data_IF_862651433058
#
_entry.id   IF_862651433058
#
_cell.length_a   1.000
_cell.length_b   1.000
_cell.length_c   1.000
_cell.angle_alpha   90.00
_cell.angle_beta   90.00
_cell.angle_gamma   90.00
#
_symmetry.space_group_name_H-M   'P 1'
#
loop_
_entity.id
_entity.type
_entity.pdbx_description
1 polymer ?
#
# COMPACT_ATOMS: atom_id res chain seq x y z
N UNK A 1 -15.02 -3.34 1.67
CA UNK A 1 -14.53 -1.88 2.22
C UNK A 1 -14.43 -0.92 1.37
N UNK A 2 -14.87 -0.04 0.84
CA UNK A 2 -14.92 1.05 0.43
C UNK A 2 -14.23 2.24 0.69
N UNK A 3 -12.82 3.01 -0.18
CA UNK A 3 -12.33 4.22 0.29
C UNK A 3 -12.77 4.57 1.04
N UNK A 4 -13.96 5.43 0.97
CA UNK A 4 -15.23 6.45 1.91
C UNK A 4 -15.32 5.99 3.15
N UNK A 5 -15.28 4.78 3.38
CA UNK A 5 -15.54 4.28 4.65
C UNK A 5 -14.75 3.75 5.55
N UNK A 6 -13.40 3.77 5.04
CA UNK A 6 -11.70 3.76 5.72
C UNK A 6 -11.46 4.93 5.71
N UNK A 7 -11.46 6.06 4.77
CA UNK A 7 -11.24 7.20 5.08
C UNK A 7 -12.26 7.85 6.68
N UNK A 8 -13.66 7.58 6.87
CA UNK A 8 -14.45 8.32 7.72
C UNK A 8 -13.72 7.53 8.85
N UNK A 9 -13.53 6.14 8.99
CA UNK A 9 -13.11 5.67 10.24
C UNK A 9 -11.52 6.03 10.53
N UNK A 10 -11.13 6.34 9.52
CA UNK A 10 -9.52 7.42 10.23
C UNK A 10 -9.86 8.26 10.31
N UNK A 11 -10.49 9.17 10.16
CA UNK A 11 -11.16 10.75 10.92
C UNK A 11 -11.50 10.61 12.17
N UNK A 12 -12.74 9.45 12.37
CA UNK A 12 -13.46 9.30 13.69
C UNK A 12 -11.89 8.84 14.57
N UNK A 13 -11.55 7.67 14.23
CA UNK A 13 -10.09 7.90 15.00
C UNK A 13 -8.81 8.77 15.53
N UNK A 14 -8.80 9.68 14.86
CA UNK A 14 -8.06 10.71 14.96
C UNK A 14 -8.79 11.82 15.48
N UNK A 15 -10.05 11.90 15.89
CA UNK A 15 -11.03 13.05 16.79
C UNK A 15 -10.67 12.09 18.11
N UNK A 16 -10.97 10.70 18.10
CA UNK A 16 -11.11 10.27 19.42
C UNK A 16 -9.23 9.92 19.93
N UNK A 17 -8.51 9.84 19.37
CA UNK A 17 -7.09 10.19 20.01
C UNK A 17 -7.09 11.59 20.47
N UNK A 18 -7.32 12.42 19.52
CA UNK A 18 -7.20 13.48 20.25
C UNK A 18 -7.60 13.77 21.71
N UNK A 19 -8.81 13.52 21.90
CA UNK A 19 -9.44 13.74 23.31
C UNK A 19 -8.54 12.82 24.05
N UNK A 20 -8.35 11.50 23.84
CA UNK A 20 -6.98 11.01 24.93
C UNK A 20 -5.72 11.57 25.10
N UNK A 21 -5.34 11.76 23.97
CA UNK A 21 -3.91 13.00 24.03
C UNK A 21 -4.45 13.99 24.93
N UNK A 22 -5.38 15.27 24.85
CA UNK A 22 -5.73 15.50 25.94
C UNK A 22 -5.89 15.94 27.28
N UNK A 23 -7.02 14.54 27.57
CA UNK A 23 -6.56 14.26 28.64
C UNK A 23 -5.73 13.57 29.19
N UNK A 24 -4.39 12.78 28.95
CA UNK A 24 -3.24 12.29 28.99
C UNK A 24 -2.30 13.60 29.33
N UNK A 25 -2.42 14.98 29.21
CA UNK A 25 -1.53 15.95 28.65
C UNK A 25 -0.78 15.91 27.46
N UNK A 26 -0.94 14.46 26.38
CA UNK A 26 0.21 14.12 25.70
C UNK A 26 -0.24 15.25 24.27
N UNK A 27 -0.95 16.24 24.35
CA UNK A 27 -1.97 16.50 23.43
C UNK A 27 -0.85 17.14 21.80
N UNK A 28 0.32 17.39 21.71
CA UNK A 28 1.34 17.84 20.96
C UNK A 28 1.69 16.54 20.45
N UNK A 29 2.31 15.81 21.34
CA UNK A 29 3.08 14.23 20.94
C UNK A 29 1.86 13.53 19.75
N UNK A 30 0.38 13.57 20.77
CA UNK A 30 -0.40 12.70 19.76
C UNK A 30 -0.42 13.25 18.77
N UNK A 31 -0.86 14.51 18.17
CA UNK A 31 -0.87 15.01 16.72
C UNK A 31 0.11 14.84 15.91
N UNK A 32 1.37 15.31 16.76
CA UNK A 32 2.41 15.03 15.79
C UNK A 32 2.56 12.92 14.97
N UNK A 33 2.44 12.23 16.05
CA UNK A 33 2.32 11.14 15.47
C UNK A 33 0.84 10.71 14.15
N UNK A 34 -0.32 11.14 14.58
CA UNK A 34 -1.04 11.37 13.92
C UNK A 34 -0.88 11.78 12.50
N UNK A 35 -0.13 13.06 12.60
CA UNK A 35 0.02 13.67 11.36
C UNK A 35 1.17 12.93 10.18
N UNK A 36 1.81 11.78 11.07
CA UNK A 36 2.97 11.01 10.24
C UNK A 36 2.07 9.56 10.39
N UNK A 37 1.13 9.37 10.53
CA UNK A 37 0.43 8.42 10.17
C UNK A 37 -0.55 8.57 9.13
N UNK A 38 -0.67 9.89 8.91
CA UNK A 38 -1.41 10.31 7.59
C UNK A 38 -0.31 10.12 6.63
N UNK A 39 0.38 10.92 6.96
CA UNK A 39 1.74 11.07 6.04
C UNK A 39 2.04 9.57 5.63
N UNK A 40 2.11 8.40 6.17
CA UNK A 40 3.02 7.37 5.64
C UNK A 40 1.84 7.01 4.84
N UNK A 41 0.92 6.59 5.78
CA UNK A 41 -0.62 6.20 4.82
C UNK A 41 -0.74 6.43 3.70
N UNK A 42 -1.00 8.24 3.11
CA UNK A 42 -1.09 8.37 2.19
C UNK A 42 -0.22 8.04 1.05
N UNK A 43 0.96 8.23 1.78
CA UNK A 43 2.06 7.60 0.53
C UNK A 43 2.05 6.53 0.36
N UNK A 44 1.75 5.45 1.10
CA UNK A 44 1.58 4.19 0.80
C UNK A 44 0.45 4.16 -0.09
N UNK A 45 -0.81 4.42 -0.22
CA UNK A 45 -2.07 4.49 -0.86
C UNK A 45 -1.36 5.36 -2.21
N UNK A 46 -1.05 6.28 -2.37
CA UNK A 46 0.22 6.95 -3.53
C UNK A 46 0.98 6.05 -4.34
N UNK A 47 1.66 5.09 -3.77
CA UNK A 47 2.65 4.12 -4.15
C UNK A 47 1.99 3.11 -4.95
N UNK A 48 0.68 2.65 -4.73
CA UNK A 48 -0.44 1.54 -5.07
C UNK A 48 -0.47 1.98 -6.86
N UNK A 49 -0.98 3.46 -6.78
CA UNK A 49 -1.01 4.00 -8.10
C UNK A 49 0.03 4.16 -9.33
N UNK A 50 1.18 4.07 -8.72
CA UNK A 50 2.48 4.81 -9.39
C UNK A 50 2.33 3.48 -11.21
N UNK A 51 2.56 4.76 -12.26
CA UNK A 51 2.80 3.83 -13.50
C UNK A 51 4.07 2.94 -13.22
N UNK A 52 4.76 3.43 -12.25
CA UNK A 52 6.40 2.34 -12.38
C UNK A 52 5.93 1.17 -11.89
N UNK A 53 4.90 0.52 -11.25
CA UNK A 53 4.57 -0.30 -10.60
C UNK A 53 4.26 -1.55 -12.30
N UNK A 54 3.30 -0.84 -12.54
CA UNK A 54 2.49 -1.56 -14.48
C UNK A 54 4.00 -1.70 -14.83
N UNK A 55 5.00 -0.60 -15.03
CA UNK A 55 6.15 -0.86 -16.16
C UNK A 55 6.91 -2.03 -15.78
N UNK A 56 7.24 -2.46 -14.62
CA UNK A 56 8.02 -3.08 -14.01
C UNK A 56 7.32 -4.48 -14.43
N UNK A 57 5.86 -4.51 -14.11
CA UNK A 57 5.12 -6.14 -14.69
C UNK A 57 5.42 -6.26 -16.32
N UNK A 58 5.35 -5.26 -16.56
CA UNK A 58 5.23 -5.15 -18.70
C UNK A 58 6.51 -5.79 -18.69
N UNK A 59 7.96 -5.38 -18.24
CA UNK A 59 8.83 -5.90 -18.37
C UNK A 59 9.61 -6.95 -17.80
N UNK A 60 8.37 -8.15 -17.23
CA UNK A 60 8.50 -8.96 -16.26
C UNK A 60 7.94 -10.00 -17.27
N UNK A 61 6.79 -9.83 -17.93
CA UNK A 61 5.70 -10.40 -19.07
C UNK A 61 6.56 -11.19 -19.74
N UNK A 62 6.13 -12.38 -20.09
CA UNK A 62 6.92 -13.32 -20.97
C UNK A 62 8.49 -14.02 -20.79
N UNK A 63 8.50 -13.78 -19.54
CA UNK A 63 9.93 -14.02 -18.86
C UNK A 63 9.83 -15.29 -18.21
N UNK A 64 9.01 -15.63 -17.26
CA UNK A 64 8.74 -16.73 -16.97
C UNK A 64 7.49 -17.11 -16.56
N UNK A 65 6.71 -18.55 -17.20
CA UNK A 65 5.67 -18.76 -16.90
C UNK A 65 4.92 -19.01 -15.84
N UNK A 66 5.28 -19.14 -14.79
CA UNK A 66 4.81 -19.08 -13.37
C UNK A 66 4.64 -17.60 -12.98
N UNK A 67 5.50 -16.71 -13.31
CA UNK A 67 5.06 -15.03 -13.09
C UNK A 67 4.12 -14.82 -14.33
N UNK A 68 4.09 -15.49 -15.40
CA UNK A 68 2.88 -14.79 -16.20
C UNK A 68 1.59 -15.26 -15.76
N UNK A 69 1.36 -16.32 -14.90
CA UNK A 69 0.07 -17.04 -14.61
C UNK A 69 -0.39 -15.97 -13.41
N UNK A 70 0.88 -15.60 -12.56
CA UNK A 70 0.02 -14.64 -11.43
C UNK A 70 -0.14 -12.95 -12.14
N UNK A 71 0.51 -12.35 -13.29
CA UNK A 71 -0.10 -11.35 -13.65
C UNK A 71 -1.28 -11.40 -14.54
N UNK A 72 -1.39 -12.50 -15.08
CA UNK A 72 -2.53 -13.06 -15.82
C UNK A 72 -3.74 -13.09 -14.82
N UNK A 73 -3.74 -13.87 -13.81
CA UNK A 73 -4.91 -13.63 -12.59
C UNK A 73 -5.01 -12.13 -11.80
N UNK A 74 -3.67 -11.34 -12.16
CA UNK A 74 -3.98 -10.36 -11.27
C UNK A 74 -4.84 -8.95 -12.51
N UNK A 75 -4.58 -9.18 -13.41
CA UNK A 75 -5.49 -8.49 -14.48
C UNK A 75 -5.45 -7.28 -14.39
N UNK A 76 -6.20 -6.28 -15.39
CA UNK A 76 -5.63 -4.85 -15.31
C UNK A 76 -5.75 -3.93 -14.20
N UNK A 77 -6.06 -4.17 -13.32
CA UNK A 77 -6.20 -3.82 -11.67
C UNK A 77 -5.18 -4.55 -10.45
N UNK A 78 -4.10 -4.04 -10.78
CA UNK A 78 -3.04 -5.28 -9.79
C UNK A 78 -3.09 -3.81 -8.72
N UNK A 79 -3.29 -4.31 -7.60
CA UNK A 79 -2.67 -4.31 -6.24
C UNK A 79 -1.66 -4.39 -5.72
N UNK A 80 -1.41 -3.79 -4.56
CA UNK A 80 0.35 -4.12 -4.49
C UNK A 80 0.67 -5.06 -3.92
N UNK A 81 -0.27 -6.31 -3.04
CA UNK A 81 -0.20 -7.63 -3.66
C UNK A 81 0.00 -8.55 -4.39
N UNK A 82 -0.94 -8.10 -5.40
CA UNK A 82 -0.44 -8.77 -6.33
C UNK A 82 1.12 -8.59 -6.83
N UNK A 83 1.32 -7.13 -6.85
CA UNK A 83 2.71 -6.66 -7.39
C UNK A 83 3.60 -7.15 -6.43
N UNK A 84 3.69 -7.18 -5.30
CA UNK A 84 4.58 -8.23 -4.41
C UNK A 84 4.81 -9.66 -4.95
N UNK A 85 3.54 -10.32 -5.02
CA UNK A 85 3.72 -11.74 -5.58
C UNK A 85 4.24 -11.96 -7.03
N UNK A 86 3.93 -11.26 -7.50
CA UNK A 86 4.37 -11.45 -9.07
C UNK A 86 6.29 -10.92 -9.46
N UNK A 87 6.39 -10.44 -8.38
CA UNK A 87 7.98 -9.49 -8.33
C UNK A 87 8.31 -10.67 -7.22
N UNK A 88 7.93 -11.18 -5.98
CA UNK A 88 8.36 -12.29 -5.85
C UNK A 88 8.62 -13.47 -6.15
N UNK A 89 7.87 -14.24 -7.60
CA UNK A 89 7.61 -15.37 -8.45
C UNK A 89 8.90 -14.99 -9.17
N UNK A 90 8.96 -13.68 -9.57
CA UNK A 90 9.82 -13.48 -10.88
C UNK A 90 11.53 -13.53 -10.08
N UNK A 91 11.51 -12.89 -9.26
CA UNK A 91 12.85 -12.63 -8.44
C UNK A 91 13.12 -14.10 -8.06
N UNK A 92 12.32 -15.06 -7.72
CA UNK A 92 12.40 -16.83 -7.48
C UNK A 92 12.88 -17.16 -8.94
N UNK A 93 12.39 -17.25 -9.91
CA UNK A 93 13.07 -17.61 -11.16
C UNK A 93 14.00 -17.26 -12.23
N UNK A 94 14.24 -15.58 -11.62
CA UNK A 94 15.86 -15.45 -11.84
C UNK A 94 16.84 -15.31 -11.03
N UNK A 95 17.32 -16.12 -10.40
CA UNK A 95 18.09 -16.32 -9.21
C UNK A 95 19.62 -15.34 -9.05
N UNK A 96 19.79 -15.02 -10.71
CA UNK A 96 20.65 -13.80 -10.95
C UNK A 96 21.10 -12.54 -11.19
N UNK A 97 20.25 -12.00 -10.26
CA UNK A 97 19.83 -10.73 -10.03
C UNK A 97 19.61 -10.38 -8.34
#
# INVERSE_FOLDING_TARGET
MSLSIILIVGIVLSIIFHFIGVYAGAKKTVWLVIVLMWAASINIAMSEIKPAGYKAINEMKGKFSDTDKLIDEAGEKISVYELILIKKSYNKNDPKR
#
